data_IF_896623308620
#
_entry.id   IF_896623308620
#
_cell.length_a   1.000
_cell.length_b   1.000
_cell.length_c   1.000
_cell.angle_alpha   90.00
_cell.angle_beta   90.00
_cell.angle_gamma   90.00
#
_symmetry.space_group_name_H-M   'P 1'
#
loop_
_entity.id
_entity.type
_entity.pdbx_description
1 polymer ?
#
# COMPACT_ATOMS: atom_id res chain seq x y z
N UNK A 1 23.09 -25.79 54.71
CA UNK A 1 21.69 -25.69 55.13
C UNK A 1 21.45 -23.95 54.45
N UNK A 2 20.07 -23.47 54.35
CA UNK A 2 19.52 -22.43 54.14
C UNK A 2 20.31 -21.11 53.88
N UNK A 3 20.08 -20.44 52.64
CA UNK A 3 18.81 -19.69 52.32
C UNK A 3 18.52 -18.49 52.73
N UNK A 4 18.67 -17.21 52.53
CA UNK A 4 17.65 -16.14 51.90
C UNK A 4 18.07 -15.17 51.43
N UNK A 5 17.77 -15.09 49.93
CA UNK A 5 16.41 -14.57 49.32
C UNK A 5 16.28 -13.11 50.09
N UNK A 6 16.61 -12.04 49.00
CA UNK A 6 16.51 -11.06 49.39
C UNK A 6 15.66 -10.51 48.08
N UNK A 7 14.22 -10.30 48.69
CA UNK A 7 13.09 -9.80 47.37
C UNK A 7 13.44 -8.50 47.58
N UNK A 8 13.50 -7.57 46.94
CA UNK A 8 12.89 -5.96 46.36
C UNK A 8 12.49 -5.75 45.01
N UNK A 9 11.45 -5.88 44.21
CA UNK A 9 10.87 -5.09 43.50
C UNK A 9 11.88 -4.21 42.54
N UNK A 10 11.23 -4.64 40.97
CA UNK A 10 10.31 -3.65 40.48
C UNK A 10 11.16 -2.54 39.85
N UNK A 11 12.11 -3.10 38.57
CA UNK A 11 12.17 -1.58 37.54
C UNK A 11 11.26 -2.04 36.08
N UNK A 12 10.37 -2.02 35.65
CA UNK A 12 9.94 -2.42 33.95
C UNK A 12 11.17 -2.46 33.01
N UNK A 13 11.37 -3.53 32.60
CA UNK A 13 11.98 -3.77 31.42
C UNK A 13 11.08 -4.04 30.16
N UNK A 14 10.65 -3.50 29.45
CA UNK A 14 10.78 -3.20 28.23
C UNK A 14 10.93 -4.83 27.91
N UNK A 15 9.65 -5.19 26.94
CA UNK A 15 9.67 -5.96 25.55
C UNK A 15 8.56 -6.48 24.92
N UNK A 16 7.24 -5.70 25.06
CA UNK A 16 6.19 -6.28 24.56
C UNK A 16 6.63 -6.98 23.46
N UNK A 17 5.91 -7.64 23.01
CA UNK A 17 4.86 -8.68 21.54
C UNK A 17 6.40 -9.29 21.08
N UNK A 18 6.62 -9.93 21.32
CA UNK A 18 7.53 -11.09 19.78
C UNK A 18 6.44 -12.68 20.68
N UNK A 19 4.97 -12.58 20.79
CA UNK A 19 3.84 -13.80 21.16
C UNK A 19 3.66 -13.75 19.59
N UNK A 20 3.30 -15.28 19.61
CA UNK A 20 3.06 -15.43 17.90
C UNK A 20 1.74 -14.67 17.55
N UNK A 21 1.78 -13.82 16.70
CA UNK A 21 -0.06 -15.04 15.81
C UNK A 21 0.21 -14.79 14.36
N UNK A 22 0.88 -15.84 13.84
CA UNK A 22 0.30 -15.61 12.21
C UNK A 22 -1.42 -15.45 12.27
N UNK A 23 -1.75 -14.03 12.67
CA UNK A 23 -2.79 -13.62 12.38
C UNK A 23 -2.61 -13.47 10.02
N UNK A 24 -3.29 -14.82 9.73
CA UNK A 24 -3.40 -14.48 8.41
C UNK A 24 -4.11 -13.72 8.20
N UNK A 25 -4.12 -12.57 8.09
CA UNK A 25 -4.90 -11.19 8.01
C UNK A 25 -6.31 -11.37 7.07
N UNK A 26 -7.45 -11.11 7.84
CA UNK A 26 -8.56 -11.12 7.11
C UNK A 26 -8.30 -10.74 5.75
N UNK A 27 -8.97 -11.52 4.73
CA UNK A 27 -8.89 -11.07 3.16
C UNK A 27 -9.34 -9.42 2.93
N UNK A 28 -9.94 -8.71 4.29
CA UNK A 28 -9.82 -7.74 3.92
C UNK A 28 -9.01 -7.00 3.99
N UNK A 29 -7.94 -7.38 5.00
CA UNK A 29 -6.75 -6.31 5.73
C UNK A 29 -5.47 -6.70 4.50
N UNK A 30 -5.84 -7.90 4.18
CA UNK A 30 -4.43 -8.46 2.95
C UNK A 30 -4.78 -7.37 1.53
N UNK A 31 -6.25 -7.11 1.18
CA UNK A 31 -6.69 -6.39 0.57
C UNK A 31 -6.24 -4.35 0.77
N UNK A 32 -6.25 -4.16 2.25
CA UNK A 32 -6.04 -2.41 2.26
C UNK A 32 -4.26 -2.36 2.21
N UNK A 33 -3.53 -3.47 2.63
CA UNK A 33 -2.33 -3.18 2.32
C UNK A 33 -1.82 -3.14 0.89
N UNK A 34 -1.82 -4.24 0.12
CA UNK A 34 -2.08 -4.07 -1.27
C UNK A 34 -2.17 -2.66 -1.82
N UNK A 35 -3.52 -2.53 -1.89
CA UNK A 35 -3.87 -0.64 -1.84
C UNK A 35 -2.96 -0.07 -1.62
N UNK A 36 -2.72 0.73 -0.31
CA UNK A 36 -1.56 0.92 0.33
C UNK A 36 -0.21 0.69 -0.49
N UNK A 37 0.38 -0.40 -0.85
CA UNK A 37 1.41 -0.79 -1.26
C UNK A 37 1.92 0.28 -2.59
N UNK A 38 0.59 -0.18 -3.59
CA UNK A 38 0.53 0.32 -4.90
C UNK A 38 0.17 1.89 -4.60
N UNK A 39 -0.53 2.41 -4.15
CA UNK A 39 -0.91 3.66 -4.05
C UNK A 39 0.99 4.41 -3.52
N UNK A 40 1.95 4.04 -2.43
CA UNK A 40 2.99 4.19 -1.93
C UNK A 40 3.82 3.74 -3.75
N UNK A 41 3.95 3.02 -4.30
CA UNK A 41 4.92 2.83 -5.65
C UNK A 41 4.03 4.06 -6.61
N UNK A 42 2.87 3.83 -7.26
CA UNK A 42 2.40 5.61 -7.53
C UNK A 42 2.98 6.66 -6.91
N UNK A 43 3.09 6.40 -5.89
CA UNK A 43 3.34 7.88 -5.04
C UNK A 43 5.08 8.04 -5.74
N UNK A 44 5.82 7.31 -5.53
CA UNK A 44 7.34 7.04 -5.82
C UNK A 44 7.38 7.49 -7.88
N UNK A 45 6.37 7.04 -8.54
CA UNK A 45 6.58 7.22 -9.48
C UNK A 45 6.24 8.41 -9.94
N UNK A 46 5.26 9.22 -9.04
CA UNK A 46 4.77 10.26 -9.06
C UNK A 46 6.04 11.64 -8.92
N UNK A 47 6.95 11.11 -8.53
CA UNK A 47 8.12 12.02 -6.94
C UNK A 47 9.13 11.70 -7.99
N UNK A 48 9.74 10.56 -8.50
CA UNK A 48 10.77 10.39 -9.41
C UNK A 48 10.81 10.51 -11.16
N UNK A 49 9.42 10.60 -10.97
CA UNK A 49 9.21 10.42 -12.57
C UNK A 49 9.68 9.37 -13.52
N UNK A 50 9.99 8.23 -13.21
CA UNK A 50 10.39 7.09 -13.53
C UNK A 50 9.26 5.89 -13.34
N UNK A 51 9.41 5.36 -14.42
CA UNK A 51 8.44 3.90 -14.57
C UNK A 51 8.79 2.56 -14.52
N UNK A 52 8.98 2.17 -13.49
CA UNK A 52 9.56 0.95 -12.92
C UNK A 52 8.64 -0.43 -14.67
N UNK A 53 9.51 -1.35 -15.26
CA UNK A 53 9.32 -1.91 -16.46
C UNK A 53 7.82 -2.53 -16.27
N UNK A 54 7.61 -3.45 -15.04
CA UNK A 54 6.81 -3.81 -14.71
C UNK A 54 5.34 -3.47 -14.04
N UNK A 55 5.89 -2.44 -13.06
CA UNK A 55 4.37 -1.36 -12.74
C UNK A 55 3.12 -1.42 -13.42
N UNK A 56 2.90 -1.09 -14.83
CA UNK A 56 2.02 -1.10 -15.32
C UNK A 56 0.80 -2.27 -15.15
N UNK A 57 1.73 -3.46 -15.49
CA UNK A 57 1.05 -4.96 -15.84
C UNK A 57 0.86 -5.25 -14.36
N UNK A 58 1.93 -5.24 -13.68
CA UNK A 58 1.53 -5.57 -11.81
C UNK A 58 -0.35 -4.84 -11.34
N UNK A 59 0.23 -3.93 -11.42
CA UNK A 59 -1.65 -3.29 -11.33
C UNK A 59 -2.51 -3.78 -11.92
N UNK A 60 -2.65 -4.04 -13.14
CA UNK A 60 -3.28 -5.02 -14.04
C UNK A 60 -4.21 -5.70 -13.71
N UNK A 61 -3.29 -7.00 -12.99
CA UNK A 61 -2.72 -8.31 -12.47
C UNK A 61 -3.69 -7.84 -10.98
N UNK A 62 -3.74 -6.81 -10.09
CA UNK A 62 -4.54 -7.23 -9.07
C UNK A 62 -5.49 -5.50 -9.04
N UNK A 63 -5.84 -5.45 -10.46
CA UNK A 63 -7.02 -4.53 -10.59
C UNK A 63 -8.51 -5.04 -9.71
N UNK A 64 -8.49 -6.20 -9.47
CA UNK A 64 -9.96 -6.88 -8.77
C UNK A 64 -9.60 -6.21 -7.60
N UNK A 65 -8.28 -6.41 -6.64
CA UNK A 65 -8.07 -6.38 -5.14
C UNK A 65 -8.12 -4.62 -5.12
N UNK A 66 -7.78 -3.99 -5.85
CA UNK A 66 -7.65 -2.21 -5.95
C UNK A 66 -8.55 -1.46 -5.89
N UNK A 67 -9.65 -2.34 -6.41
CA UNK A 67 -10.77 -1.59 -6.82
C UNK A 67 -12.21 -2.13 -5.94
N UNK A 68 -13.39 -1.51 -5.98
CA UNK A 68 -14.34 -2.20 -5.51
C UNK A 68 -15.44 -1.96 -6.41
N UNK A 69 -15.50 -1.69 -7.42
CA UNK A 69 -16.62 -1.91 -8.69
C UNK A 69 -16.06 -2.49 -10.12
N UNK A 70 -16.93 -2.34 -10.95
CA UNK A 70 -16.06 -3.27 -12.48
C UNK A 70 -15.66 -1.82 -13.16
N UNK A 71 -16.64 -0.93 -13.05
CA UNK A 71 -16.30 0.09 -14.02
C UNK A 71 -15.02 0.56 -13.62
N UNK A 72 -14.75 0.78 -12.05
CA UNK A 72 -13.28 1.41 -11.27
C UNK A 72 -12.07 0.23 -12.02
N UNK A 73 -12.46 -0.67 -11.90
CA UNK A 73 -11.11 -1.90 -12.04
C UNK A 73 -11.33 -1.93 -14.09
N UNK A 74 -12.43 -1.65 -15.04
CA UNK A 74 -12.02 -1.48 -16.36
C UNK A 74 -11.23 -0.40 -16.54
N UNK A 75 -11.28 1.40 -15.68
CA UNK A 75 -10.83 2.20 -16.00
C UNK A 75 -9.15 2.06 -15.45
N UNK A 76 -9.25 1.08 -14.47
CA UNK A 76 -8.05 0.95 -13.88
C UNK A 76 -6.63 0.28 -14.98
N UNK A 77 -7.21 -0.77 -15.67
CA UNK A 77 -6.85 -1.46 -16.65
C UNK A 77 -6.28 -0.76 -17.59
N UNK A 78 -7.11 0.29 -18.43
CA UNK A 78 -7.15 1.13 -19.37
C UNK A 78 -5.87 1.99 -19.06
N UNK A 79 -6.07 2.74 -17.86
CA UNK A 79 -4.72 3.36 -17.46
C UNK A 79 -3.67 3.25 -16.99
N UNK A 80 -3.36 1.64 -17.14
CA UNK A 80 -2.30 0.97 -17.13
C UNK A 80 -1.95 0.74 -18.06
N UNK A 81 -2.64 0.40 -19.27
CA UNK A 81 -2.46 0.63 -20.49
C UNK A 81 -1.47 2.10 -21.37
N UNK A 82 -2.32 2.79 -20.70
CA UNK A 82 -1.97 4.48 -21.52
C UNK A 82 -0.60 4.72 -20.86
N UNK A 83 -0.72 4.50 -19.34
CA UNK A 83 0.93 4.45 -18.71
C UNK A 83 1.60 3.67 -19.28
N UNK A 84 1.53 2.45 -19.68
CA UNK A 84 2.95 1.96 -20.32
C UNK A 84 3.34 2.44 -21.97
N UNK A 85 2.25 3.33 -22.54
CA UNK A 85 2.63 4.17 -23.80
C UNK A 85 3.43 5.22 -23.36
N UNK A 86 2.81 6.12 -22.22
CA UNK A 86 3.62 7.33 -21.72
C UNK A 86 4.56 6.95 -20.95
N UNK A 87 5.09 6.14 -20.90
CA UNK A 87 6.34 5.86 -20.09
C UNK A 87 7.98 7.03 -20.41
N UNK A 88 7.13 7.78 -21.51
CA UNK A 88 8.67 8.29 -21.74
C UNK A 88 8.15 9.97 -21.56
N UNK A 89 6.72 10.11 -21.00
CA UNK A 89 5.98 11.53 -21.42
C UNK A 89 5.80 12.12 -19.91
N UNK A 90 6.94 12.64 -18.77
CA UNK A 90 6.52 12.84 -17.22
C UNK A 90 5.94 13.53 -17.72
N UNK A 91 5.38 14.29 -17.68
CA UNK A 91 3.75 15.16 -17.50
C UNK A 91 2.37 14.23 -17.47
N UNK A 92 2.36 13.40 -18.86
CA UNK A 92 1.64 12.68 -18.91
C UNK A 92 1.50 11.24 -17.81
N UNK A 93 2.56 10.85 -17.57
CA UNK A 93 2.78 9.92 -17.01
C UNK A 93 2.06 10.40 -14.94
N UNK A 94 2.64 11.64 -14.98
CA UNK A 94 2.56 11.98 -13.58
C UNK A 94 0.88 12.22 -13.51
N UNK A 95 -0.11 13.12 -14.55
CA UNK A 95 -1.20 12.68 -14.63
C UNK A 95 -2.04 11.24 -15.02
N UNK A 96 -1.52 10.30 -15.56
CA UNK A 96 -2.22 9.13 -15.28
C UNK A 96 -1.95 8.33 -14.00
N UNK A 97 -0.71 8.50 -13.15
CA UNK A 97 -0.76 8.00 -11.68
C UNK A 97 -1.48 8.75 -10.67
N UNK A 98 -1.57 9.93 -10.86
CA UNK A 98 -2.61 10.68 -10.11
C UNK A 98 -4.19 9.78 -10.12
N UNK A 99 -4.34 9.66 -11.33
CA UNK A 99 -5.46 9.56 -11.85
C UNK A 99 -6.07 7.58 -11.53
N UNK A 100 -5.16 6.84 -11.58
CA UNK A 100 -4.82 5.49 -10.87
C UNK A 100 -5.35 5.55 -9.48
N UNK A 101 -4.61 6.83 -8.84
CA UNK A 101 -4.49 6.47 -7.25
C UNK A 101 -5.59 7.04 -6.93
N UNK A 102 -6.60 7.60 -7.36
CA UNK A 102 -8.23 7.90 -7.43
C UNK A 102 -9.03 6.68 -7.41
N UNK A 103 -8.59 5.88 -8.49
CA UNK A 103 -9.70 4.65 -8.65
C UNK A 103 -9.18 3.39 -7.29
N UNK A 104 -8.02 3.66 -6.53
CA UNK A 104 -8.05 2.47 -5.56
C UNK A 104 -8.45 3.27 -4.42
N UNK A 105 -9.22 2.12 -3.83
CA UNK A 105 -10.23 2.80 -2.57
C UNK A 105 -9.02 1.95 -1.40
N UNK A 106 -9.27 2.76 -0.05
CA UNK A 106 -8.82 2.81 1.08
C UNK A 106 -9.36 3.47 2.24
N UNK A 107 -9.70 2.79 3.52
CA UNK A 107 -10.34 3.28 4.59
C UNK A 107 -9.93 5.07 4.39
N UNK A 108 -10.72 5.97 4.83
CA UNK A 108 -11.15 7.56 4.88
C UNK A 108 -9.72 7.91 6.16
N UNK A 109 -9.30 6.87 7.38
CA UNK A 109 -8.30 7.37 7.53
C UNK A 109 -6.97 7.10 7.10
N UNK A 110 -6.70 6.17 6.32
CA UNK A 110 -5.43 6.34 5.30
C UNK A 110 -5.47 7.40 4.51
N UNK A 111 -6.19 8.17 3.81
CA UNK A 111 -6.12 9.36 2.82
C UNK A 111 -4.96 10.30 2.98
N UNK A 112 -5.35 10.74 4.11
CA UNK A 112 -4.56 11.68 4.65
C UNK A 112 -2.91 11.06 4.48
N UNK A 113 -2.69 10.15 4.85
CA UNK A 113 -1.10 9.60 4.55
C UNK A 113 -1.26 9.41 2.87
N UNK A 114 -1.80 9.56 2.31
CA UNK A 114 -1.61 9.66 0.84
C UNK A 114 -1.49 10.72 -0.01
N UNK A 115 -0.68 11.46 -0.63
CA UNK A 115 -0.53 12.71 -1.43
C UNK A 115 -1.25 12.89 -2.64
N UNK A 116 -0.90 12.26 -3.20
CA UNK A 116 -1.72 11.70 -4.52
C UNK A 116 -3.52 11.09 -4.38
N UNK A 117 -4.04 11.07 -2.98
CA UNK A 117 -5.31 11.20 -3.12
C UNK A 117 -6.26 12.32 -2.83
N UNK A 118 -5.27 13.18 -2.04
CA UNK A 118 -5.47 14.88 -1.83
C UNK A 118 -5.88 15.68 -3.05
#
# INVERSE_FOLDING_TARGET
>A
MKQYFITLLAGVAILSGCAGESTSGSPEMENIQIRLDTLSNLQEIFDLEELGQNVPSQISELADRLTDSESDKESLIALCKKLKKSAKDKEEMKVIVSDMAKLINVPEKFNEHIPLKK
#
